data_IF_535086445952
#
_entry.id   IF_535086445952
#
_cell.length_a   1.000
_cell.length_b   1.000
_cell.length_c   1.000
_cell.angle_alpha   90.00
_cell.angle_beta   90.00
_cell.angle_gamma   90.00
#
_symmetry.space_group_name_H-M   'P 1'
#
loop_
_entity.id
_entity.type
_entity.pdbx_description
1 polymer ?
#
# COMPACT_ATOMS: atom_id res chain seq x y z
N UNK A 1 -21.24 -17.01 1.08
CA UNK A 1 -20.53 -16.81 1.98
C UNK A 1 -21.56 -16.51 3.26
N UNK A 2 -21.70 -17.81 4.03
CA UNK A 2 -22.76 -17.72 5.36
C UNK A 2 -22.26 -17.48 6.76
N UNK A 3 -22.71 -16.82 7.18
CA UNK A 3 -22.06 -16.47 8.53
C UNK A 3 -22.64 -17.76 9.74
N UNK A 4 -22.31 -18.52 9.65
CA UNK A 4 -22.64 -19.95 10.83
C UNK A 4 -23.29 -19.14 12.09
N UNK A 5 -24.03 -20.18 12.93
CA UNK A 5 -24.56 -19.67 13.89
C UNK A 5 -23.48 -18.85 15.11
N UNK A 6 -24.03 -17.55 16.04
CA UNK A 6 -23.41 -16.85 16.42
C UNK A 6 -23.47 -17.66 17.56
N UNK A 7 -22.71 -17.72 18.64
CA UNK A 7 -22.81 -18.25 20.20
C UNK A 7 -22.95 -17.24 21.49
N UNK A 8 -22.91 -17.54 22.93
CA UNK A 8 -22.67 -16.66 23.37
C UNK A 8 -20.56 -15.80 23.75
N UNK A 9 -20.84 -15.27 23.87
CA UNK A 9 -19.25 -14.40 24.16
C UNK A 9 -19.08 -13.21 25.08
N UNK A 10 -17.59 -13.22 25.85
CA UNK A 10 -18.05 -12.18 26.52
C UNK A 10 -17.68 -10.34 25.94
N UNK A 11 -18.36 -9.80 26.31
CA UNK A 11 -18.39 -8.50 25.31
C UNK A 11 -17.34 -7.49 25.50
N UNK A 12 -16.60 -7.65 27.27
CA UNK A 12 -15.68 -6.91 27.19
C UNK A 12 -14.78 -7.34 27.39
N UNK A 13 -13.91 -8.23 26.67
CA UNK A 13 -13.03 -8.45 26.27
C UNK A 13 -12.40 -8.46 24.84
N UNK A 14 -11.07 -7.14 24.89
CA UNK A 14 -10.76 -6.23 23.73
C UNK A 14 -9.19 -7.37 22.95
N UNK A 15 -9.39 -7.04 21.91
CA UNK A 15 -7.54 -7.48 21.70
C UNK A 15 -7.70 -6.81 20.16
N UNK A 16 -6.67 -6.68 19.77
CA UNK A 16 -5.79 -5.33 18.10
C UNK A 16 -6.62 -6.08 17.58
N UNK A 17 -6.74 -7.49 17.13
CA UNK A 17 -7.30 -7.56 16.17
C UNK A 17 -9.03 -7.60 15.58
N UNK A 18 -9.27 -7.64 16.64
CA UNK A 18 -11.12 -7.13 17.05
C UNK A 18 -11.41 -8.39 18.37
N UNK A 19 -12.22 -9.18 17.73
CA UNK A 19 -12.72 -10.13 18.77
C UNK A 19 -13.93 -11.49 17.96
N UNK A 20 -14.73 -11.90 18.51
CA UNK A 20 -15.66 -12.42 18.01
C UNK A 20 -17.38 -11.46 16.57
N UNK A 21 -16.93 -12.30 15.27
CA UNK A 21 -17.79 -11.69 14.69
C UNK A 21 -17.13 -9.85 14.42
N UNK A 22 -16.38 -9.56 14.95
CA UNK A 22 -16.27 -8.10 14.56
C UNK A 22 -16.43 -7.88 13.43
N UNK A 23 -17.79 -6.87 13.38
CA UNK A 23 -18.48 -5.97 12.65
C UNK A 23 -18.37 -4.47 12.71
N UNK A 24 -17.59 -3.38 13.17
CA UNK A 24 -17.91 -2.21 13.18
C UNK A 24 -18.40 -1.37 12.27
N UNK A 25 -19.60 -0.65 12.80
CA UNK A 25 -20.66 0.28 11.99
C UNK A 25 -19.76 1.04 10.79
N UNK A 26 -18.56 1.27 11.70
CA UNK A 26 -17.72 2.42 10.40
C UNK A 26 -16.71 1.84 9.95
N UNK A 27 -16.75 0.56 9.52
CA UNK A 27 -15.87 -0.21 9.02
C UNK A 27 -15.36 0.05 7.69
N UNK A 28 -15.81 0.84 6.74
CA UNK A 28 -16.07 1.06 5.37
C UNK A 28 -14.88 2.75 5.82
N UNK A 29 -15.20 3.56 6.71
CA UNK A 29 -14.48 4.77 6.38
C UNK A 29 -13.00 4.38 6.94
N UNK A 30 -12.91 3.41 8.01
CA UNK A 30 -11.78 2.80 8.91
C UNK A 30 -10.70 2.43 7.86
N UNK A 31 -11.23 1.44 6.89
CA UNK A 31 -10.58 0.81 5.85
C UNK A 31 -10.23 1.88 4.91
N UNK A 32 -11.09 2.82 4.64
CA UNK A 32 -10.52 4.22 3.49
C UNK A 32 -9.33 5.07 4.36
N UNK A 33 -9.51 5.37 5.67
CA UNK A 33 -8.44 6.00 6.62
C UNK A 33 -7.03 5.36 6.83
N UNK A 34 -7.22 4.37 6.58
CA UNK A 34 -5.62 3.62 6.67
C UNK A 34 -5.32 3.42 5.16
N UNK A 35 -5.93 2.63 4.14
CA UNK A 35 -5.81 2.44 3.09
C UNK A 35 -5.12 4.14 2.77
N UNK A 36 -5.56 5.10 3.06
CA UNK A 36 -5.42 6.55 2.39
C UNK A 36 -3.65 6.88 3.20
N UNK A 37 -3.65 6.47 4.17
CA UNK A 37 -2.63 6.41 5.13
C UNK A 37 -1.03 5.70 4.70
N UNK A 38 -1.51 4.09 4.28
CA UNK A 38 -0.54 3.29 3.46
C UNK A 38 0.26 3.92 1.89
N UNK A 39 -0.80 4.26 1.18
CA UNK A 39 -0.61 5.16 -0.21
C UNK A 39 -0.06 6.29 0.14
N UNK A 40 -0.15 7.14 1.10
CA UNK A 40 0.44 8.47 1.58
C UNK A 40 2.29 8.10 1.56
N UNK A 41 2.11 7.34 2.59
CA UNK A 41 3.54 6.91 2.79
C UNK A 41 4.21 6.22 1.82
N UNK A 42 3.97 4.63 0.70
CA UNK A 42 4.24 4.50 -0.22
C UNK A 42 4.44 4.89 -1.21
N UNK A 43 3.58 6.09 -1.50
CA UNK A 43 3.92 6.97 -2.88
C UNK A 43 5.36 8.49 -1.87
N UNK A 44 5.59 8.54 -1.06
CA UNK A 44 6.72 9.28 -0.36
C UNK A 44 7.65 8.71 -0.65
N UNK A 45 7.85 7.37 -0.28
CA UNK A 45 8.81 6.29 -0.64
C UNK A 45 9.24 5.92 -1.80
N UNK A 46 8.58 5.89 -2.87
CA UNK A 46 8.35 5.66 -4.02
C UNK A 46 9.05 6.90 -4.86
N UNK A 47 8.83 7.73 -4.90
CA UNK A 47 9.21 9.29 -5.17
C UNK A 47 10.84 9.62 -4.83
N UNK A 48 10.72 9.46 -3.27
CA UNK A 48 12.51 9.24 -3.07
C UNK A 48 13.10 8.18 -3.89
N UNK A 49 12.95 7.23 -4.14
CA UNK A 49 13.31 5.74 -4.83
C UNK A 49 13.38 6.46 -5.94
N UNK A 50 12.38 6.58 -6.78
CA UNK A 50 12.35 6.91 -8.32
C UNK A 50 13.59 8.38 -8.52
N UNK A 51 13.89 9.11 -7.52
CA UNK A 51 14.98 10.32 -7.91
C UNK A 51 16.01 9.57 -7.53
N UNK A 52 16.68 8.59 -6.48
CA UNK A 52 17.44 7.97 -6.24
C UNK A 52 17.88 6.82 -7.19
N UNK A 53 17.38 6.37 -8.05
CA UNK A 53 17.40 5.45 -8.68
C UNK A 53 18.35 5.65 -10.51
N UNK A 54 19.60 4.82 -9.81
CA UNK A 54 20.44 5.24 -11.01
C UNK A 54 21.10 3.82 -11.27
N UNK A 55 20.85 3.13 -12.55
CA UNK A 55 21.97 2.05 -12.84
C UNK A 55 23.35 2.45 -14.17
N UNK A 56 23.68 1.92 -13.64
CA UNK A 56 25.58 1.83 -14.33
C UNK A 56 25.79 1.08 -15.40
N UNK A 57 24.94 0.07 -15.05
CA UNK A 57 24.52 -0.87 -16.50
C UNK A 57 23.22 -0.81 -16.66
N UNK A 58 22.76 -0.99 -18.27
CA UNK A 58 21.73 -1.16 -18.82
C UNK A 58 20.70 -2.16 -19.03
N UNK A 59 19.32 -2.28 -18.17
CA UNK A 59 19.35 -3.69 -18.38
C UNK A 59 19.32 -4.31 -19.72
N UNK A 60 19.21 -5.59 -20.15
CA UNK A 60 18.59 -6.10 -21.07
C UNK A 60 17.29 -6.36 -21.66
N UNK A 61 16.15 -6.08 -21.06
CA UNK A 61 14.87 -6.13 -21.02
C UNK A 61 14.64 -4.71 -20.71
N UNK A 62 13.04 -4.43 -21.15
CA UNK A 62 12.33 -3.07 -20.53
C UNK A 62 12.05 -3.52 -19.27
N UNK A 63 12.17 -2.83 -18.61
CA UNK A 63 11.78 -2.86 -16.92
C UNK A 63 10.62 -1.87 -16.38
N UNK A 64 9.11 -2.13 -16.11
CA UNK A 64 8.69 -0.84 -15.58
C UNK A 64 9.04 0.36 -14.80
N UNK A 65 10.16 0.02 -14.21
CA UNK A 65 10.59 1.47 -13.19
C UNK A 65 11.92 2.49 -14.53
N UNK A 66 12.23 1.74 -15.63
CA UNK A 66 12.88 2.76 -16.84
C UNK A 66 11.30 3.53 -16.88
N UNK A 67 10.10 4.05 -16.59
CA UNK A 67 9.15 5.08 -16.90
C UNK A 67 9.28 5.75 -16.19
N UNK A 68 10.09 5.59 -14.51
CA UNK A 68 9.44 6.85 -13.71
C UNK A 68 11.21 6.71 -12.73
N UNK A 69 11.93 6.24 -13.22
CA UNK A 69 13.38 6.21 -12.81
C UNK A 69 13.93 7.77 -13.46
N UNK A 70 14.53 8.85 -12.60
CA UNK A 70 15.06 9.82 -13.37
C UNK A 70 16.19 10.11 -14.33
N UNK A 71 17.25 8.96 -14.21
CA UNK A 71 18.06 8.76 -14.91
C UNK A 71 17.38 8.68 -16.49
N UNK A 72 16.47 8.36 -16.80
CA UNK A 72 15.62 7.87 -18.27
C UNK A 72 14.65 8.91 -18.21
N UNK A 73 14.12 9.75 -17.76
CA UNK A 73 13.40 11.09 -17.97
C UNK A 73 14.74 11.83 -18.58
N UNK A 74 15.48 12.16 -17.64
CA UNK A 74 16.46 13.15 -18.37
C UNK A 74 17.41 12.75 -19.52
N UNK A 75 17.61 11.78 -20.07
CA UNK A 75 18.09 10.86 -21.31
C UNK A 75 17.24 11.73 -22.24
N UNK A 76 15.75 11.40 -22.12
CA UNK A 76 14.86 11.56 -23.24
C UNK A 76 14.57 12.94 -23.29
N UNK A 77 15.41 13.89 -22.57
CA UNK A 77 15.00 15.10 -22.74
C UNK A 77 16.16 15.83 -23.79
N UNK A 78 17.43 15.37 -23.73
CA UNK A 78 18.65 15.68 -24.12
C UNK A 78 19.10 15.25 -25.50
N UNK A 79 18.21 13.86 -25.73
CA UNK A 79 18.19 13.54 -27.11
C UNK A 79 16.64 14.32 -27.80
#
# INVERSE_FOLDING_TARGET
>A
MGGGARYPYPKHVWSPAGGWWARPANWRSNTVITFAGIFAVAYGVWTVSADREVRHVQPDRPIPSMMWAKQYKDQSREN
#
